data_IF_772908707972
#
_entry.id   IF_772908707972
#
_cell.length_a   1.000
_cell.length_b   1.000
_cell.length_c   1.000
_cell.angle_alpha   90.00
_cell.angle_beta   90.00
_cell.angle_gamma   90.00
#
_symmetry.space_group_name_H-M   'P 1'
#
loop_
_entity.id
_entity.type
_entity.pdbx_description
1 polymer ?
#
# COMPACT_ATOMS: atom_id res chain seq x y z
N UNK A 1 15.15 -6.02 26.33
CA UNK A 1 13.86 -4.86 25.96
C UNK A 1 14.73 -3.71 25.00
N UNK A 2 13.92 -4.09 23.97
CA UNK A 2 12.53 -3.14 23.09
C UNK A 2 12.22 -4.24 22.03
N UNK A 3 10.87 -4.61 22.56
CA UNK A 3 10.24 -5.29 20.63
C UNK A 3 9.63 -4.32 20.69
N UNK A 4 9.47 -3.13 20.36
CA UNK A 4 8.07 -1.91 20.45
C UNK A 4 8.00 -1.80 18.93
N UNK A 5 8.48 -2.30 17.92
CA UNK A 5 8.21 -2.63 16.75
C UNK A 5 7.19 -3.29 15.96
N UNK A 6 6.16 -3.71 15.37
CA UNK A 6 5.23 -4.74 14.49
C UNK A 6 5.90 -5.08 13.89
N UNK A 7 6.11 -6.37 14.02
CA UNK A 7 6.62 -7.17 12.72
C UNK A 7 6.14 -7.35 12.06
N UNK A 8 7.02 -7.14 10.45
CA UNK A 8 6.64 -6.83 9.08
C UNK A 8 6.28 -5.69 9.02
N UNK A 9 6.16 -4.30 9.82
CA UNK A 9 5.83 -3.09 9.27
C UNK A 9 7.10 -2.70 8.39
N UNK A 10 8.71 -2.85 8.55
CA UNK A 10 9.74 -2.65 8.15
C UNK A 10 10.02 -2.90 6.49
N UNK A 11 9.18 -4.47 5.78
CA UNK A 11 8.51 -5.01 5.29
C UNK A 11 7.35 -4.16 4.37
N UNK A 12 6.71 -3.80 4.72
CA UNK A 12 5.44 -2.32 4.27
C UNK A 12 6.26 -1.40 3.55
N UNK A 13 7.21 -0.79 4.71
CA UNK A 13 7.93 0.29 4.45
C UNK A 13 8.66 0.05 3.18
N UNK A 14 9.55 -0.83 3.10
CA UNK A 14 10.20 -1.52 1.72
C UNK A 14 9.27 -1.81 0.75
N UNK A 15 8.21 -2.30 0.54
CA UNK A 15 7.26 -2.44 -0.53
C UNK A 15 7.23 -0.70 -1.30
N UNK A 16 6.55 -0.24 -0.08
CA UNK A 16 6.67 1.34 -0.84
C UNK A 16 8.10 2.08 -1.32
N UNK A 17 9.02 1.63 -0.79
CA UNK A 17 9.99 2.24 -1.02
C UNK A 17 10.51 1.94 -2.31
N UNK A 18 10.53 0.43 -2.94
CA UNK A 18 11.23 0.00 -3.91
C UNK A 18 10.43 0.26 -5.40
N UNK A 19 8.72 0.92 -4.96
CA UNK A 19 7.64 1.14 -6.01
C UNK A 19 7.88 3.41 -5.91
N UNK A 20 8.61 3.65 -5.11
CA UNK A 20 8.88 4.96 -5.03
C UNK A 20 9.87 5.54 -5.73
N UNK A 21 10.96 4.30 -5.58
CA UNK A 21 12.45 4.61 -6.35
C UNK A 21 11.98 4.28 -7.67
N UNK A 22 11.65 3.70 -8.37
CA UNK A 22 10.84 3.02 -9.39
C UNK A 22 10.41 3.98 -10.59
N UNK A 23 9.21 4.59 -9.78
CA UNK A 23 8.37 5.37 -10.51
C UNK A 23 8.61 6.76 -10.40
N UNK A 24 9.73 7.48 -9.19
CA UNK A 24 9.75 8.96 -9.06
C UNK A 24 8.70 9.36 -9.27
N UNK A 25 7.57 9.74 -8.65
CA UNK A 25 6.91 10.52 -8.35
C UNK A 25 6.98 11.80 -7.19
N UNK A 26 6.33 13.01 -8.40
CA UNK A 26 6.41 14.14 -7.74
C UNK A 26 6.32 14.31 -6.39
N UNK A 27 4.55 14.04 -6.48
CA UNK A 27 3.81 13.59 -4.72
C UNK A 27 4.05 12.11 -4.34
N UNK A 28 4.97 12.17 -3.92
CA UNK A 28 5.46 10.92 -2.48
C UNK A 28 4.33 10.71 -1.83
N UNK A 29 3.78 11.49 -0.87
CA UNK A 29 2.51 11.01 -0.34
C UNK A 29 1.56 11.02 -0.86
N UNK A 30 0.79 11.54 -2.11
CA UNK A 30 -0.25 10.67 -2.83
C UNK A 30 -0.41 9.48 -3.04
N UNK A 31 1.05 9.38 -3.70
CA UNK A 31 1.61 8.41 -4.32
C UNK A 31 1.54 6.82 -2.78
N UNK A 32 2.06 7.02 -2.05
CA UNK A 32 1.65 6.26 -0.90
C UNK A 32 0.36 6.24 0.12
N UNK A 33 -0.74 7.11 -0.36
CA UNK A 33 -2.19 6.98 0.09
C UNK A 33 -2.91 5.90 -1.07
N UNK A 34 -2.46 5.95 -2.06
CA UNK A 34 -2.61 5.11 -3.55
C UNK A 34 -2.47 3.56 -3.35
N UNK A 35 -0.98 3.53 -3.22
CA UNK A 35 0.00 1.87 -2.55
C UNK A 35 -0.74 1.43 -2.04
N UNK A 36 -1.40 2.04 -0.68
CA UNK A 36 -1.58 1.43 0.22
C UNK A 36 -2.82 1.14 -0.13
N UNK A 37 -3.86 1.92 -0.32
CA UNK A 37 -4.98 1.22 -0.90
C UNK A 37 -4.63 0.38 -1.61
N UNK A 38 -4.24 -0.09 -2.71
CA UNK A 38 -4.11 -0.86 -3.37
C UNK A 38 -3.97 -2.00 -2.57
N UNK A 39 -2.73 -2.32 -1.85
CA UNK A 39 -1.97 -3.35 -0.72
C UNK A 39 -3.05 -3.71 -0.27
N UNK A 40 -3.99 -2.69 0.42
CA UNK A 40 -4.73 -3.39 1.83
C UNK A 40 -6.45 -3.84 1.10
N UNK A 41 -6.45 -3.32 -0.34
CA UNK A 41 -7.56 -4.03 -0.68
C UNK A 41 -7.48 -5.07 -1.47
N UNK A 42 -6.07 -5.56 -1.89
CA UNK A 42 -5.71 -6.86 -2.57
C UNK A 42 -5.33 -8.00 -1.31
N UNK A 43 -4.86 -7.64 -0.19
CA UNK A 43 -5.06 -8.28 1.29
C UNK A 43 -6.43 -9.18 1.50
N UNK A 44 -7.49 -8.04 1.78
CA UNK A 44 -8.80 -7.61 2.37
C UNK A 44 -9.46 -8.99 1.24
N UNK A 45 -9.55 -8.59 -0.15
CA UNK A 45 -10.32 -9.43 -1.48
C UNK A 45 -9.81 -10.23 -2.10
N UNK A 46 -8.05 -11.00 -1.79
CA UNK A 46 -7.80 -12.01 -2.27
C UNK A 46 -6.99 -11.97 -4.06
N UNK A 47 -6.88 -10.97 -4.21
CA UNK A 47 -6.93 -10.50 -5.48
C UNK A 47 -7.94 -10.24 -6.95
N UNK A 48 -9.18 -10.66 -6.08
CA UNK A 48 -10.66 -10.60 -7.01
C UNK A 48 -10.91 -9.69 -7.67
N UNK A 49 -9.88 -8.01 -7.20
CA UNK A 49 -10.70 -7.29 -7.90
C UNK A 49 -8.54 -6.59 -8.98
N UNK A 50 -8.47 -7.19 -9.04
CA UNK A 50 -7.32 -7.00 -9.85
C UNK A 50 -7.85 -6.52 -11.67
N UNK A 51 -9.03 -6.83 -11.84
CA UNK A 51 -9.74 -6.66 -13.13
C UNK A 51 -10.74 -5.33 -12.86
N UNK A 52 -10.65 -4.46 -11.15
CA UNK A 52 -11.61 -3.90 -11.51
C UNK A 52 -10.56 -2.89 -10.21
N UNK A 53 -9.57 -2.22 -10.88
CA UNK A 53 -8.66 -1.15 -10.53
C UNK A 53 -9.30 0.24 -10.56
N UNK A 54 -10.99 0.16 -10.33
CA UNK A 54 -11.39 1.04 -9.63
C UNK A 54 -12.71 0.98 -8.79
N UNK A 55 -12.71 0.52 -7.93
CA UNK A 55 -13.36 -0.16 -6.95
C UNK A 55 -12.79 0.06 -5.51
N UNK A 56 -11.67 0.44 -5.58
CA UNK A 56 -11.12 0.22 -3.83
C UNK A 56 -11.15 2.15 -3.40
N UNK A 57 -12.03 2.62 -3.90
CA UNK A 57 -12.12 4.12 -3.33
C UNK A 57 -13.07 4.28 -2.20
N UNK A 58 -13.60 3.44 -1.75
CA UNK A 58 -14.95 2.97 -0.53
C UNK A 58 -14.72 2.40 0.73
N UNK A 59 -13.48 2.58 1.24
CA UNK A 59 -13.38 2.10 2.66
C UNK A 59 -13.19 2.67 3.30
N UNK A 60 -14.48 4.34 3.40
CA UNK A 60 -14.38 4.78 4.17
C UNK A 60 -16.10 5.71 3.79
N UNK A 61 -17.51 4.72 3.78
CA UNK A 61 -18.75 4.99 4.27
C UNK A 61 -19.15 4.01 4.61
#
# INVERSE_FOLDING_TARGET
>A
MLSSFPRGFGSILEGLAREVLRNQPEDIPTYALLYFEEFFCNIRFGGILDNLKGICIQCGK
#
